data_IF_536077565868
#
_entry.id   IF_536077565868
#
_cell.length_a   1.000
_cell.length_b   1.000
_cell.length_c   1.000
_cell.angle_alpha   90.00
_cell.angle_beta   90.00
_cell.angle_gamma   90.00
#
_symmetry.space_group_name_H-M   'P 1'
#
loop_
_entity.id
_entity.type
_entity.pdbx_description
1 polymer ?
#
# COMPACT_ATOMS: atom_id res chain seq x y z
N UNK A 1 -10.73 -6.50 10.13
CA UNK A 1 -10.26 -7.84 8.82
C UNK A 1 -11.00 -7.51 7.84
N UNK A 2 -9.84 -7.83 6.35
CA UNK A 2 -11.02 -7.79 5.09
C UNK A 2 -12.09 -9.03 5.29
N UNK A 3 -13.04 -9.23 4.23
CA UNK A 3 -14.02 -9.27 4.21
C UNK A 3 -13.36 -11.10 3.77
N UNK A 4 -12.93 -11.66 3.05
CA UNK A 4 -12.00 -12.67 2.49
C UNK A 4 -11.08 -13.52 3.78
N UNK A 5 -11.15 -12.92 4.81
CA UNK A 5 -10.52 -13.07 5.77
C UNK A 5 -11.37 -13.66 7.19
N UNK A 6 -12.77 -12.98 6.64
CA UNK A 6 -13.86 -13.32 7.96
C UNK A 6 -14.33 -14.59 8.20
N UNK A 7 -14.59 -14.85 9.64
CA UNK A 7 -15.10 -16.53 9.38
C UNK A 7 -13.96 -17.44 8.41
N UNK A 8 -12.86 -17.29 8.05
CA UNK A 8 -12.04 -18.33 7.48
C UNK A 8 -11.67 -19.44 9.03
N UNK A 9 -11.94 -20.48 8.39
CA UNK A 9 -11.79 -21.65 8.94
C UNK A 9 -10.85 -22.66 8.06
N UNK A 10 -9.23 -22.66 8.82
CA UNK A 10 -8.57 -23.35 8.16
C UNK A 10 -7.37 -23.90 9.21
N UNK A 11 -6.86 -24.93 9.50
CA UNK A 11 -5.68 -25.49 9.89
C UNK A 11 -4.24 -25.37 9.72
N UNK A 12 -4.23 -23.69 9.70
CA UNK A 12 -2.79 -23.26 9.99
C UNK A 12 -2.60 -21.66 10.38
N UNK A 13 -1.23 -21.55 10.79
CA UNK A 13 -0.83 -20.45 11.65
C UNK A 13 -1.18 -18.80 11.15
N UNK A 14 -1.65 -18.40 12.06
CA UNK A 14 -2.23 -16.77 11.72
C UNK A 14 -1.08 -16.52 11.48
N UNK A 15 -0.62 -15.65 11.20
CA UNK A 15 0.67 -14.11 11.28
C UNK A 15 0.04 -12.39 10.95
N UNK A 16 0.10 -12.19 12.12
CA UNK A 16 -0.85 -10.53 11.40
C UNK A 16 0.82 -9.40 11.08
N UNK A 17 0.82 -8.26 10.51
CA UNK A 17 1.61 -7.73 10.32
C UNK A 17 1.38 -6.57 9.01
N UNK A 18 2.06 -5.56 8.86
CA UNK A 18 1.73 -4.47 8.07
C UNK A 18 2.01 -5.06 6.25
N UNK A 19 1.66 -5.01 5.12
CA UNK A 19 1.62 -4.92 3.93
C UNK A 19 3.48 -5.15 3.67
N UNK A 20 3.78 -4.24 4.01
CA UNK A 20 5.47 -4.38 3.83
C UNK A 20 6.20 -5.37 4.82
N UNK A 21 6.21 -5.79 5.98
CA UNK A 21 6.22 -6.51 6.60
C UNK A 21 6.48 -7.98 6.41
N UNK A 22 4.82 -8.47 5.55
CA UNK A 22 4.04 -9.46 5.22
C UNK A 22 5.20 -9.89 3.92
N UNK A 23 5.08 -8.87 2.90
CA UNK A 23 6.36 -9.07 1.88
C UNK A 23 7.47 -10.09 2.23
N UNK A 24 8.23 -9.02 2.91
CA UNK A 24 9.55 -9.61 3.66
C UNK A 24 9.56 -11.03 4.28
N UNK A 25 8.22 -11.24 5.00
CA UNK A 25 8.75 -12.77 5.53
C UNK A 25 8.10 -13.43 3.94
N UNK A 26 7.09 -13.29 3.41
CA UNK A 26 7.42 -14.12 2.12
C UNK A 26 8.14 -14.61 1.77
N UNK A 27 9.13 -13.44 1.72
CA UNK A 27 10.44 -13.58 0.20
C UNK A 27 11.45 -14.52 1.29
N UNK A 28 11.66 -14.00 2.19
CA UNK A 28 11.88 -14.94 3.25
C UNK A 28 11.85 -15.69 3.60
N UNK A 29 10.99 -16.46 3.40
CA UNK A 29 10.25 -17.88 3.47
C UNK A 29 9.56 -18.38 4.77
N UNK A 30 9.25 -17.24 5.59
CA UNK A 30 8.77 -17.71 6.67
C UNK A 30 7.24 -17.50 7.05
N UNK A 31 6.52 -17.11 6.47
CA UNK A 31 5.26 -17.84 5.89
C UNK A 31 4.75 -17.80 4.40
N UNK A 32 3.85 -19.06 4.31
CA UNK A 32 3.77 -20.01 3.06
C UNK A 32 3.06 -18.35 2.11
N UNK A 33 1.82 -17.96 2.54
CA UNK A 33 1.35 -17.38 2.20
C UNK A 33 0.60 -16.05 2.89
N UNK A 34 0.96 -15.45 1.95
CA UNK A 34 0.60 -13.99 2.12
C UNK A 34 -0.65 -12.73 1.17
N UNK A 35 -1.76 -11.95 1.79
CA UNK A 35 -1.61 -10.99 0.97
C UNK A 35 -0.51 -9.57 1.02
N UNK A 36 0.25 -9.43 -0.32
CA UNK A 36 1.16 -8.99 -0.69
C UNK A 36 1.04 -7.89 -1.33
N UNK A 37 1.91 -7.23 -1.60
CA UNK A 37 1.74 -5.35 -2.78
C UNK A 37 2.05 -5.80 -3.82
N UNK A 38 1.04 -5.52 -4.65
CA UNK A 38 1.11 -5.58 -6.11
C UNK A 38 2.84 -5.11 -6.60
N UNK A 39 2.97 -4.20 -6.37
CA UNK A 39 4.49 -3.99 -6.69
C UNK A 39 5.41 -5.26 -6.14
N UNK A 40 4.66 -5.72 -4.96
CA UNK A 40 6.04 -6.66 -4.53
C UNK A 40 6.58 -7.84 -5.59
N UNK A 41 4.91 -8.19 -5.62
CA UNK A 41 4.34 -9.23 -6.40
C UNK A 41 5.24 -9.70 -7.79
N UNK A 42 5.39 -7.80 -8.79
CA UNK A 42 5.78 -7.22 -9.96
C UNK A 42 6.86 -7.72 -9.72
N UNK A 43 7.99 -7.44 -8.27
CA UNK A 43 9.35 -7.40 -8.41
C UNK A 43 9.91 -8.75 -8.58
N UNK A 44 8.88 -9.47 -8.06
CA UNK A 44 9.29 -11.06 -7.71
C UNK A 44 8.39 -12.03 -8.48
N UNK A 45 7.80 -11.69 -9.33
CA UNK A 45 7.18 -12.94 -10.38
C UNK A 45 7.65 -13.75 -10.94
N UNK A 46 8.97 -13.87 -10.89
CA UNK A 46 9.83 -15.32 -11.23
C UNK A 46 9.78 -16.23 -9.97
N UNK A 47 9.71 -15.61 -8.76
CA UNK A 47 9.71 -16.44 -7.61
C UNK A 47 8.53 -16.65 -7.16
N UNK A 48 6.92 -15.67 -7.14
CA UNK A 48 5.97 -15.90 -6.24
C UNK A 48 4.70 -15.93 -7.78
N UNK A 49 4.05 -16.76 -6.69
CA UNK A 49 2.51 -17.37 -7.85
C UNK A 49 1.12 -16.94 -7.21
N UNK A 50 0.34 -15.95 -8.32
CA UNK A 50 -0.86 -15.59 -7.29
C UNK A 50 -1.74 -16.72 -7.15
N UNK A 51 -2.86 -16.09 -6.21
CA UNK A 51 -4.18 -17.15 -5.99
C UNK A 51 -4.74 -16.63 -7.27
N UNK A 52 -5.28 -18.10 -8.05
CA UNK A 52 -6.23 -17.04 -8.91
C UNK A 52 -7.79 -16.39 -8.11
N UNK A 53 -8.35 -15.79 -8.93
CA UNK A 53 -9.75 -14.95 -8.57
C UNK A 53 -9.32 -14.39 -6.35
N UNK A 54 -8.03 -13.64 -6.27
CA UNK A 54 -8.24 -13.40 -5.20
C UNK A 54 -7.34 -11.90 -5.48
N UNK A 55 -7.72 -10.87 -5.22
CA UNK A 55 -7.59 -9.50 -5.12
C UNK A 55 -8.02 -8.43 -4.61
N UNK A 56 -7.10 -7.47 -4.09
CA UNK A 56 -7.75 -5.88 -3.54
C UNK A 56 -7.99 -4.92 -5.35
N UNK A 57 -8.38 -4.84 -5.16
CA UNK A 57 -8.66 -3.87 -6.49
C UNK A 57 -9.80 -3.17 -6.55
N UNK A 58 -9.88 -2.08 -7.32
CA UNK A 58 -10.83 -0.85 -7.23
C UNK A 58 -10.96 -0.44 -8.74
N UNK A 59 -12.15 -0.27 -8.98
CA UNK A 59 -12.00 0.13 -10.50
C UNK A 59 -12.72 1.52 -10.18
N UNK A 60 -11.67 3.05 -10.31
CA UNK A 60 -12.50 4.48 -10.15
C UNK A 60 -11.77 4.58 -9.16
N UNK A 61 -12.15 5.87 -8.08
CA UNK A 61 -11.60 6.06 -6.70
C UNK A 61 -11.75 4.72 -5.61
N UNK A 62 -10.15 5.24 -4.61
CA UNK A 62 -9.98 4.20 -3.46
C UNK A 62 -10.29 5.47 -2.58
N UNK A 63 -11.60 5.17 -1.66
CA UNK A 63 -11.13 6.25 -0.59
C UNK A 63 -10.48 6.30 0.39
N UNK A 64 -9.84 5.18 0.84
CA UNK A 64 -8.69 4.48 1.87
C UNK A 64 -7.32 5.24 1.19
N UNK A 65 -6.72 5.78 -0.16
CA UNK A 65 -5.29 5.87 -0.52
C UNK A 65 -5.86 7.38 -1.27
N UNK A 66 -5.25 8.50 -0.40
CA UNK A 66 -5.38 9.68 -0.78
C UNK A 66 -3.91 10.83 -0.90
N UNK A 67 -3.71 11.42 -1.79
CA UNK A 67 -2.63 12.45 -2.44
C UNK A 67 -3.38 13.76 -1.32
N UNK A 68 -3.20 14.51 -0.52
CA UNK A 68 -2.97 16.01 0.45
C UNK A 68 -2.33 16.42 -0.11
N UNK A 69 -2.84 17.43 -0.77
CA UNK A 69 -2.01 18.83 -1.41
C UNK A 69 -2.61 19.93 -0.75
N UNK A 70 -1.76 21.19 -0.38
CA UNK A 70 -2.29 22.62 -1.08
C UNK A 70 -1.78 23.11 -1.59
N UNK A 71 -1.20 22.71 -2.86
CA UNK A 71 -1.18 23.23 -4.11
C UNK A 71 -1.57 22.40 -5.28
N UNK A 72 -2.27 22.79 -6.17
CA UNK A 72 -2.50 22.15 -7.29
C UNK A 72 -1.08 21.09 -7.80
N UNK A 73 -1.56 19.72 -8.36
CA UNK A 73 -0.88 18.49 -8.23
C UNK A 73 0.22 18.80 -9.01
N UNK A 74 0.17 19.87 -9.81
CA UNK A 74 1.28 19.76 -11.33
C UNK A 74 2.56 21.00 -10.61
N UNK A 75 2.19 21.22 -9.62
CA UNK A 75 3.51 22.17 -8.66
C UNK A 75 4.12 21.39 -7.48
N UNK A 76 3.13 20.47 -7.21
CA UNK A 76 4.16 19.35 -5.79
C UNK A 76 5.19 19.04 -6.32
N UNK A 77 6.47 19.29 -5.27
CA UNK A 77 7.80 18.47 -6.01
C UNK A 77 8.26 17.67 -4.52
N UNK A 78 7.38 18.15 -3.70
CA UNK A 78 7.83 16.91 -2.51
C UNK A 78 6.29 16.84 -1.90
N UNK A 79 6.69 15.10 -1.99
CA UNK A 79 5.96 14.19 -1.21
C UNK A 79 5.87 13.47 0.14
N UNK A 80 5.01 13.69 1.16
CA UNK A 80 5.54 12.89 2.87
C UNK A 80 4.81 11.44 1.91
N UNK A 81 5.71 10.21 2.72
CA UNK A 81 5.40 9.16 2.31
C UNK A 81 5.50 8.07 3.55
N UNK A 82 4.44 7.58 3.35
CA UNK A 82 4.34 5.99 4.37
C UNK A 82 5.27 5.23 3.98
N UNK A 83 6.20 4.45 5.28
CA UNK A 83 6.83 2.97 4.59
C UNK A 83 5.81 1.72 5.09
N UNK A 84 4.55 2.04 5.20
CA UNK A 84 3.69 0.30 5.11
C UNK A 84 3.04 0.44 4.02
N UNK A 85 2.83 0.84 2.69
CA UNK A 85 2.29 0.58 1.58
C UNK A 85 3.56 0.53 0.73
N UNK A 86 4.01 -0.03 0.32
CA UNK A 86 4.97 -0.22 -0.84
C UNK A 86 4.48 0.14 -1.97
N UNK A 87 3.03 -0.33 -2.52
CA UNK A 87 2.44 0.08 -4.13
C UNK A 87 1.83 1.04 -4.36
N UNK A 88 1.35 1.99 -2.65
CA UNK A 88 0.46 3.11 -3.18
C UNK A 88 2.08 4.30 -2.94
N UNK A 89 3.15 4.00 -2.26
CA UNK A 89 4.69 4.99 -2.90
C UNK A 89 4.94 4.66 -4.48
N UNK A 90 4.75 3.80 -4.68
CA UNK A 90 5.04 3.37 -6.35
C UNK A 90 3.95 3.93 -7.24
N UNK A 91 3.23 3.88 -7.07
CA UNK A 91 1.74 4.40 -7.63
C UNK A 91 2.01 6.29 -7.64
N UNK A 92 2.03 6.53 -6.23
CA UNK A 92 2.87 8.02 -6.40
C UNK A 92 4.21 8.47 -6.93
N UNK A 93 5.44 7.87 -7.08
CA UNK A 93 6.16 8.10 -8.36
C UNK A 93 5.64 8.06 -9.73
N UNK A 94 4.84 6.89 -10.24
CA UNK A 94 4.72 6.91 -11.36
C UNK A 94 3.62 8.06 -11.96
N UNK A 95 2.08 8.61 -10.92
CA UNK A 95 1.61 9.91 -11.24
C UNK A 95 2.26 11.15 -10.46
N UNK A 96 3.25 11.50 -10.03
CA UNK A 96 4.09 12.40 -9.56
C UNK A 96 5.42 12.27 -9.76
N UNK A 97 6.38 11.66 -11.35
CA UNK A 97 7.69 11.80 -11.46
C UNK A 97 8.74 12.47 -11.20
N UNK A 98 8.25 13.94 -10.83
CA UNK A 98 9.14 15.39 -10.43
C UNK A 98 9.66 15.01 -9.61
N UNK A 99 8.71 14.62 -8.16
CA UNK A 99 8.32 14.96 -7.09
C UNK A 99 9.61 14.19 -6.20
N UNK A 100 10.05 14.43 -4.91
CA UNK A 100 10.93 13.83 -4.24
C UNK A 100 9.96 13.33 -3.15
N UNK A 101 10.46 11.97 -2.43
CA UNK A 101 9.72 11.52 -1.67
C UNK A 101 10.47 11.68 -0.10
N UNK A 102 9.54 12.04 0.69
CA UNK A 102 10.58 12.27 2.12
C UNK A 102 9.53 11.52 2.91
N UNK A 103 10.48 11.17 4.50
CA UNK A 103 9.52 10.29 5.15
C UNK A 103 7.84 11.47 5.68
N UNK A 104 6.95 10.44 6.25
CA UNK A 104 5.80 10.96 6.71
C UNK A 104 6.18 11.37 8.22
N UNK A 105 6.11 12.75 8.00
CA UNK A 105 6.33 13.52 9.22
C UNK A 105 7.38 15.00 8.86
N UNK A 106 7.85 14.60 7.64
CA UNK A 106 8.68 15.81 7.57
C UNK A 106 7.49 16.75 6.61
N UNK A 107 7.77 18.25 6.83
CA UNK A 107 7.25 19.34 5.90
C UNK A 107 7.47 18.50 4.31
N UNK A 108 6.02 18.60 3.41
CA UNK A 108 6.14 18.28 1.94
C UNK A 108 4.79 19.39 1.46
N UNK A 109 5.09 19.21 0.30
CA UNK A 109 3.80 20.34 -0.69
C UNK A 109 2.68 19.07 -0.61
N UNK A 110 2.71 17.66 -0.48
CA UNK A 110 1.66 17.00 -0.57
C UNK A 110 1.77 16.00 0.86
N UNK A 111 1.05 14.68 1.32
CA UNK A 111 1.10 14.32 1.83
C UNK A 111 -0.04 12.49 0.94
N UNK A 112 0.66 11.89 0.85
CA UNK A 112 0.27 10.26 1.17
C UNK A 112 -0.12 9.52 2.35
N UNK A 113 -1.58 9.47 2.07
CA UNK A 113 -2.32 8.87 3.30
C UNK A 113 -2.63 7.62 2.51
N UNK A 114 -2.65 6.37 3.81
CA UNK A 114 -2.94 5.37 3.25
C UNK A 114 -4.51 4.72 4.43
N UNK A 115 -5.26 3.57 4.45
CA UNK A 115 -5.95 3.15 5.23
C UNK A 115 -6.92 4.13 5.98
N UNK A 116 -6.92 3.94 7.01
CA UNK A 116 -7.63 4.71 8.05
C UNK A 116 -7.51 6.38 8.55
N UNK A 117 -5.95 6.45 8.12
CA UNK A 117 -5.32 7.82 8.44
C UNK A 117 -6.13 8.73 6.94
N UNK A 118 -6.38 7.81 5.99
CA UNK A 118 -6.96 8.42 4.37
C UNK A 118 -8.48 8.45 4.57
N UNK A 119 -9.01 7.78 5.28
CA UNK A 119 -10.61 7.98 5.15
C UNK A 119 -10.90 8.53 6.33
N UNK A 120 -10.02 9.35 7.35
CA UNK A 120 -10.46 10.17 8.38
C UNK A 120 -9.92 11.77 7.62
N UNK A 121 -9.13 11.69 6.94
CA UNK A 121 -9.28 12.89 6.06
C UNK A 121 -9.73 13.55 5.22
N UNK A 122 -10.90 12.20 4.87
CA UNK A 122 -12.31 12.70 3.75
C UNK A 122 -12.83 13.76 4.46
N UNK A 123 -13.07 13.66 5.84
CA UNK A 123 -13.75 14.28 7.04
C UNK A 123 -13.41 14.99 7.57
N UNK A 124 -12.10 15.47 7.64
CA UNK A 124 -11.30 16.98 8.66
C UNK A 124 -11.28 17.88 7.37
#
# INVERSE_FOLDING_TARGET
MAPVFYRLEADVEEVAGVPTDLNHRLLAGEIDVAPISSIEYARHADRLRLLPRLCVSSQGAVDSIQIVSRLPLEHVRTVAVTSESATSVVLTRVLLPEAEHVPLGEEADAKLLIGDAALQSAFE
#
